data_IF_837872019918
#
_entry.id   IF_837872019918
#
_cell.length_a   1.000
_cell.length_b   1.000
_cell.length_c   1.000
_cell.angle_alpha   90.00
_cell.angle_beta   90.00
_cell.angle_gamma   90.00
#
_symmetry.space_group_name_H-M   'P 1'
#
loop_
_entity.id
_entity.type
_entity.pdbx_description
1 polymer ?
#
# COMPACT_ATOMS: atom_id res chain seq x y z
N UNK A 1 -55.15 -21.70 17.76
CA UNK A 1 -56.51 -21.02 17.29
C UNK A 1 -56.49 -20.63 16.42
N UNK A 2 -56.94 -20.68 14.85
CA UNK A 2 -58.24 -20.77 14.22
C UNK A 2 -57.68 -19.25 13.48
N UNK A 3 -57.71 -18.98 12.21
CA UNK A 3 -58.68 -19.61 10.88
C UNK A 3 -59.02 -18.30 10.38
N UNK A 4 -58.57 -18.20 8.56
CA UNK A 4 -59.16 -18.63 7.50
C UNK A 4 -59.42 -17.89 6.95
N UNK A 5 -58.52 -17.52 5.27
CA UNK A 5 -58.59 -18.14 4.04
C UNK A 5 -60.50 -17.78 3.66
N UNK A 6 -60.07 -16.76 2.39
CA UNK A 6 -61.17 -16.92 1.60
C UNK A 6 -60.93 -15.97 0.57
N UNK A 7 -60.87 -16.09 -1.13
CA UNK A 7 -61.52 -16.86 -1.95
C UNK A 7 -62.22 -15.73 -2.87
N UNK A 8 -62.21 -15.80 -3.93
CA UNK A 8 -63.07 -15.87 -5.58
C UNK A 8 -63.67 -14.56 -5.63
N UNK A 9 -64.04 -14.52 -6.87
CA UNK A 9 -63.84 -15.11 -8.05
C UNK A 9 -64.22 -14.17 -8.88
N UNK A 10 -63.89 -14.64 -10.14
CA UNK A 10 -64.84 -14.16 -11.53
C UNK A 10 -65.78 -13.15 -12.24
N UNK A 11 -65.90 -12.91 -13.48
CA UNK A 11 -66.70 -12.91 -14.35
C UNK A 11 -66.13 -12.32 -15.60
N UNK A 12 -65.92 -13.04 -16.86
CA UNK A 12 -66.08 -13.31 -18.09
C UNK A 12 -67.69 -12.05 -18.54
N UNK A 13 -67.07 -11.80 -19.97
CA UNK A 13 -68.51 -11.29 -21.05
C UNK A 13 -67.74 -10.74 -22.13
N UNK A 14 -68.17 -11.75 -22.77
CA UNK A 14 -67.72 -11.24 -24.28
C UNK A 14 -68.75 -10.38 -25.29
N UNK A 15 -67.77 -10.41 -26.36
CA UNK A 15 -68.33 -9.74 -28.07
C UNK A 15 -68.66 -8.56 -27.97
N UNK A 16 -67.89 -7.73 -29.28
CA UNK A 16 -68.37 -8.51 -30.79
C UNK A 16 -67.41 -7.42 -31.45
N UNK A 17 -67.53 -8.02 -32.75
CA UNK A 17 -66.77 -7.52 -34.06
C UNK A 17 -67.33 -6.23 -34.80
N UNK A 18 -66.86 -5.27 -34.61
CA UNK A 18 -67.25 -4.42 -36.44
C UNK A 18 -65.53 -4.62 -37.11
N UNK A 19 -65.64 -4.73 -38.27
CA UNK A 19 -64.63 -4.63 -39.33
C UNK A 19 -65.52 -3.21 -40.26
N UNK A 20 -64.58 -2.59 -40.24
CA UNK A 20 -64.06 -1.81 -41.59
C UNK A 20 -62.63 -0.99 -42.22
N UNK A 21 -62.03 -1.14 -43.00
CA UNK A 21 -61.50 -0.77 -43.81
C UNK A 21 -60.39 -0.18 -43.54
N UNK A 22 -58.84 -0.74 -44.15
CA UNK A 22 -57.61 -0.10 -44.75
C UNK A 22 -57.84 1.57 -44.36
N UNK A 23 -56.80 2.14 -43.75
CA UNK A 23 -55.94 2.89 -44.24
C UNK A 23 -54.32 2.80 -43.77
N UNK A 24 -53.26 2.44 -44.45
CA UNK A 24 -51.61 2.59 -44.35
C UNK A 24 -51.28 3.19 -43.46
N UNK A 25 -50.97 3.70 -42.25
CA UNK A 25 -50.02 4.50 -41.99
C UNK A 25 -48.79 4.23 -42.70
N UNK A 26 -47.88 4.53 -43.54
CA UNK A 26 -46.60 4.37 -43.15
C UNK A 26 -46.04 4.63 -42.22
N UNK A 27 -45.28 3.57 -41.20
CA UNK A 27 -44.16 3.07 -40.17
C UNK A 27 -43.13 4.43 -40.66
N UNK A 28 -42.91 5.52 -40.50
CA UNK A 28 -41.75 6.01 -39.88
C UNK A 28 -41.17 4.67 -39.59
N UNK A 29 -40.01 3.85 -39.75
CA UNK A 29 -38.63 3.50 -38.74
C UNK A 29 -38.61 4.46 -38.17
N UNK A 30 -38.83 4.85 -37.37
CA UNK A 30 -38.09 5.81 -35.79
C UNK A 30 -36.71 4.56 -35.58
N UNK A 31 -35.86 4.35 -36.55
CA UNK A 31 -34.81 3.56 -35.94
C UNK A 31 -34.12 4.32 -35.15
N UNK A 32 -34.42 4.00 -33.94
CA UNK A 32 -33.58 4.44 -32.98
C UNK A 32 -32.14 3.47 -33.08
N UNK A 33 -31.60 4.21 -33.73
CA UNK A 33 -30.02 4.07 -33.82
C UNK A 33 -29.61 4.46 -32.74
N UNK A 34 -29.54 4.13 -31.19
CA UNK A 34 -28.40 3.64 -30.51
C UNK A 34 -27.17 4.19 -31.18
N UNK A 35 -26.67 4.99 -31.46
CA UNK A 35 -25.56 5.32 -31.88
C UNK A 35 -24.87 4.79 -30.61
N UNK A 36 -24.67 3.55 -31.10
CA UNK A 36 -23.67 3.11 -30.02
C UNK A 36 -22.11 3.61 -30.12
N UNK A 37 -21.89 4.72 -29.38
CA UNK A 37 -20.09 5.26 -29.45
C UNK A 37 -19.41 4.31 -29.41
N UNK A 38 -18.70 3.69 -30.51
CA UNK A 38 -17.86 3.08 -30.48
C UNK A 38 -16.33 4.15 -30.24
N UNK A 39 -16.10 3.89 -28.77
CA UNK A 39 -14.95 4.64 -28.35
C UNK A 39 -14.03 3.96 -28.68
N UNK A 40 -13.56 5.18 -29.49
CA UNK A 40 -11.75 4.73 -29.89
C UNK A 40 -10.57 4.28 -28.31
N UNK A 41 -10.54 2.49 -28.63
CA UNK A 41 -9.86 2.61 -27.06
C UNK A 41 -8.67 2.50 -28.01
N UNK A 42 -7.40 3.42 -27.06
CA UNK A 42 -5.96 2.96 -27.22
C UNK A 42 -5.36 2.85 -26.26
N UNK A 43 -4.33 1.50 -26.78
CA UNK A 43 -2.94 0.68 -25.93
C UNK A 43 -2.20 1.66 -25.22
N UNK A 44 -2.46 1.68 -23.60
CA UNK A 44 -1.19 2.38 -23.28
C UNK A 44 -0.32 1.01 -22.35
N UNK A 45 1.36 1.51 -22.14
CA UNK A 45 1.74 0.79 -21.54
C UNK A 45 2.07 2.01 -20.38
N UNK A 46 2.40 0.87 -19.37
CA UNK A 46 3.06 1.54 -17.43
C UNK A 46 4.29 0.80 -17.38
N UNK A 47 5.71 1.84 -17.06
CA UNK A 47 7.05 0.71 -16.89
C UNK A 47 7.34 1.51 -15.83
N UNK A 48 7.64 0.48 -14.32
CA UNK A 48 8.47 0.65 -13.61
C UNK A 48 9.81 1.31 -14.22
N UNK A 49 10.25 2.28 -14.07
CA UNK A 49 10.96 3.06 -14.59
C UNK A 49 12.44 3.26 -13.84
N UNK A 50 12.09 3.85 -12.75
CA UNK A 50 13.10 4.09 -11.81
C UNK A 50 12.37 4.12 -10.00
N UNK A 51 12.89 3.78 -8.83
CA UNK A 51 12.62 3.99 -7.82
C UNK A 51 13.24 5.36 -7.09
N UNK A 52 12.75 5.96 -6.43
CA UNK A 52 13.70 7.26 -5.83
C UNK A 52 14.66 6.61 -4.27
N UNK A 53 15.43 7.20 -4.56
CA UNK A 53 16.49 7.39 -3.27
C UNK A 53 16.26 5.41 -3.16
N UNK A 54 17.08 4.01 -3.33
CA UNK A 54 17.33 3.20 -3.26
C UNK A 54 18.54 2.91 -2.07
N UNK A 55 18.42 2.09 -1.54
CA UNK A 55 19.84 1.79 -0.77
C UNK A 55 20.75 1.95 -0.84
N UNK A 56 22.06 2.32 -0.67
CA UNK A 56 23.40 2.57 -1.25
C UNK A 56 24.03 1.65 -0.45
N UNK A 57 23.41 0.25 0.15
CA UNK A 57 24.08 -0.65 0.76
C UNK A 57 23.40 -2.21 -0.10
N UNK A 58 23.13 -1.91 -1.03
CA UNK A 58 22.70 -2.67 -2.31
C UNK A 58 23.94 -1.79 -3.40
N UNK A 59 24.73 -2.93 -3.46
CA UNK A 59 25.60 -2.48 -4.77
C UNK A 59 24.93 -2.29 -6.30
N UNK A 60 24.20 -1.89 -6.48
CA UNK A 60 23.26 -1.74 -7.68
C UNK A 60 23.71 -0.92 -8.45
N UNK A 61 24.62 -1.36 -9.20
CA UNK A 61 24.93 -0.65 -10.68
C UNK A 61 23.99 0.33 -10.86
N UNK A 62 23.72 1.46 -10.69
CA UNK A 62 22.42 2.12 -11.30
C UNK A 62 22.83 2.39 -12.67
N UNK A 63 23.61 2.40 -13.38
CA UNK A 63 23.93 2.22 -14.84
C UNK A 63 22.99 1.02 -15.47
N UNK A 64 22.39 0.50 -14.61
CA UNK A 64 21.58 -0.69 -15.79
C UNK A 64 19.97 -0.20 -14.87
N UNK A 65 19.51 -0.60 -15.55
CA UNK A 65 17.75 -0.05 -15.13
C UNK A 65 17.29 -1.58 -14.31
N UNK A 66 17.31 -1.00 -12.79
CA UNK A 66 17.69 -1.75 -11.35
C UNK A 66 16.06 -2.84 -12.04
N UNK A 67 16.44 -4.18 -11.57
CA UNK A 67 15.28 -5.14 -11.84
C UNK A 67 14.77 -5.03 -10.89
N UNK A 68 13.47 -4.68 -11.30
CA UNK A 68 12.03 -3.81 -9.96
C UNK A 68 12.17 -5.30 -9.23
N UNK A 69 12.49 -6.22 -9.57
CA UNK A 69 12.00 -7.55 -8.69
C UNK A 69 13.12 -7.64 -7.50
N UNK A 70 14.09 -6.69 -7.95
CA UNK A 70 14.83 -6.56 -6.43
C UNK A 70 14.70 -5.69 -5.37
N UNK A 71 13.81 -4.30 -5.45
CA UNK A 71 13.58 -3.48 -4.89
C UNK A 71 11.73 -3.99 -4.61
N UNK A 72 10.76 -4.70 -4.83
CA UNK A 72 9.50 -4.91 -5.10
C UNK A 72 9.21 -6.58 -5.08
N UNK A 73 8.47 -7.15 -4.69
CA UNK A 73 7.56 -8.30 -4.85
C UNK A 73 6.54 -8.22 -5.32
N UNK A 74 5.49 -6.96 -5.12
CA UNK A 74 4.34 -6.95 -5.69
C UNK A 74 4.33 -5.38 -6.55
N UNK A 75 3.42 -4.98 -7.08
CA UNK A 75 3.24 -3.87 -7.90
C UNK A 75 1.30 -3.63 -7.78
N UNK A 76 0.69 -2.38 -7.65
CA UNK A 76 -0.30 -2.76 -7.79
C UNK A 76 -1.26 -1.16 -9.06
N UNK A 77 -1.52 -1.16 -9.55
CA UNK A 77 -1.93 -0.21 -11.03
C UNK A 77 -3.23 0.12 -10.52
N UNK A 78 -3.77 1.36 -10.44
CA UNK A 78 -5.27 1.39 -10.47
C UNK A 78 -5.59 2.82 -11.39
N UNK A 79 -6.57 3.11 -11.92
CA UNK A 79 -6.67 3.69 -12.93
C UNK A 79 -8.07 4.60 -12.82
N UNK A 80 -7.99 5.84 -12.07
CA UNK A 80 -9.45 6.23 -12.16
C UNK A 80 -10.05 7.43 -13.06
N UNK A 81 -11.16 7.10 -13.58
CA UNK A 81 -11.70 8.35 -14.02
C UNK A 81 -13.07 9.23 -13.42
N UNK A 82 -12.84 10.32 -13.01
CA UNK A 82 -14.05 10.63 -12.70
C UNK A 82 -14.72 10.67 -11.19
N UNK A 83 -13.36 10.28 -10.31
CA UNK A 83 -12.97 9.40 -9.02
C UNK A 83 -13.33 7.56 -9.14
N UNK A 84 -13.97 7.23 -10.21
CA UNK A 84 -14.54 6.15 -10.34
C UNK A 84 -13.02 5.01 -11.14
N UNK A 85 -12.69 4.20 -10.09
CA UNK A 85 -12.08 3.11 -10.26
C UNK A 85 -12.36 2.54 -11.59
N UNK A 86 -11.70 2.83 -12.77
CA UNK A 86 -12.27 2.18 -13.95
C UNK A 86 -11.21 0.61 -14.60
N UNK A 87 -9.95 0.51 -14.12
CA UNK A 87 -8.95 -0.38 -13.98
C UNK A 87 -8.26 -0.82 -12.34
N UNK A 88 -8.06 -2.09 -12.41
CA UNK A 88 -7.37 -2.53 -11.39
C UNK A 88 -6.17 -3.88 -12.03
N UNK A 89 -5.04 -3.45 -11.41
CA UNK A 89 -4.04 -4.73 -12.08
C UNK A 89 -3.23 -5.05 -10.49
N UNK A 90 -2.54 -6.25 -10.83
CA UNK A 90 -1.69 -6.28 -9.51
C UNK A 90 -0.80 -7.54 -10.37
N UNK A 91 0.39 -7.75 -10.40
CA UNK A 91 1.42 -8.15 -10.95
C UNK A 91 2.05 -8.75 -9.31
N UNK A 92 2.85 -9.81 -9.21
CA UNK A 92 3.96 -10.57 -8.37
C UNK A 92 4.74 -10.66 -9.38
N UNK A 93 6.02 -11.27 -8.57
CA UNK A 93 7.44 -11.70 -9.19
C UNK A 93 7.58 -13.06 -10.02
N UNK A 94 6.31 -13.40 -10.28
CA UNK A 94 6.14 -14.60 -11.21
C UNK A 94 5.32 -13.83 -12.39
N UNK A 95 5.02 -13.14 -12.38
CA UNK A 95 4.75 -12.50 -13.67
C UNK A 95 6.31 -12.43 -14.52
N UNK A 96 5.52 -12.91 -16.16
CA UNK A 96 6.25 -12.10 -17.36
C UNK A 96 7.18 -11.34 -17.28
N UNK A 97 6.48 -10.09 -17.37
CA UNK A 97 6.24 -8.76 -17.85
C UNK A 97 6.21 -8.07 -16.26
N UNK A 98 7.07 -8.78 -15.19
CA UNK A 98 6.72 -7.95 -13.68
C UNK A 98 7.43 -6.39 -13.96
N UNK A 99 6.82 -5.38 -13.47
CA UNK A 99 7.08 -3.80 -13.66
C UNK A 99 7.04 -3.15 -14.65
N UNK A 100 5.79 -3.68 -16.02
CA UNK A 100 5.55 -3.17 -17.12
C UNK A 100 4.01 -4.15 -17.41
N UNK A 101 3.08 -2.65 -17.56
CA UNK A 101 1.46 -2.93 -17.37
C UNK A 101 0.69 -2.31 -18.61
N UNK A 102 0.07 -3.05 -19.22
CA UNK A 102 -0.08 -2.91 -20.26
C UNK A 102 -1.72 -2.86 -20.27
N UNK A 103 -2.57 -1.56 -20.89
CA UNK A 103 -4.11 -1.40 -20.27
C UNK A 103 -4.55 -1.31 -21.66
N UNK A 104 -5.96 -0.82 -22.10
CA UNK A 104 -6.43 -0.33 -23.22
C UNK A 104 -8.13 0.34 -22.51
N UNK A 105 -7.94 1.63 -22.76
CA UNK A 105 -8.96 2.45 -22.45
C UNK A 105 -9.11 3.35 -23.31
N UNK A 106 -10.80 4.16 -23.51
CA UNK A 106 -11.03 5.39 -24.21
C UNK A 106 -10.54 6.59 -23.72
N UNK A 107 -10.44 7.46 -24.70
CA UNK A 107 -9.83 9.05 -24.90
C UNK A 107 -10.71 9.39 -23.36
N UNK A 108 -9.63 10.43 -23.24
CA UNK A 108 -9.94 11.02 -21.56
C UNK A 108 -8.76 10.91 -20.79
N UNK A 109 -9.03 11.60 -19.53
CA UNK A 109 -8.01 12.04 -18.63
C UNK A 109 -8.23 11.20 -17.24
N UNK A 110 -7.41 10.75 -16.89
CA UNK A 110 -7.14 9.25 -15.78
C UNK A 110 -6.15 9.88 -14.54
N UNK A 111 -7.09 9.98 -13.20
CA UNK A 111 -5.79 9.36 -12.32
C UNK A 111 -4.92 8.69 -12.01
N UNK A 112 -3.71 8.09 -12.66
CA UNK A 112 -2.87 6.76 -12.44
C UNK A 112 -2.60 6.42 -10.71
N UNK A 113 -2.69 5.59 -10.13
CA UNK A 113 -1.93 5.28 -8.91
C UNK A 113 -1.48 3.89 -9.01
N UNK A 114 0.07 3.94 -8.68
CA UNK A 114 0.98 3.00 -8.45
C UNK A 114 1.72 2.66 -7.18
N UNK A 115 1.27 1.36 -7.03
CA UNK A 115 1.92 0.94 -5.64
C UNK A 115 2.83 -0.33 -5.89
N UNK A 116 4.09 0.14 -4.93
CA UNK A 116 5.24 -1.21 -5.42
C UNK A 116 5.88 -1.53 -3.86
N UNK A 117 5.31 -2.58 -3.67
CA UNK A 117 5.85 -3.29 -1.99
C UNK A 117 6.17 -4.64 -2.11
N UNK A 118 7.09 -5.27 -1.09
CA UNK A 118 7.67 -6.74 -0.76
C UNK A 118 6.37 -7.29 0.48
N UNK A 119 5.26 -6.77 0.63
CA UNK A 119 4.22 -7.57 1.37
C UNK A 119 3.71 -8.92 0.71
N UNK A 120 3.04 -9.27 1.79
CA UNK A 120 2.35 -10.78 1.73
C UNK A 120 1.60 -10.90 0.64
N UNK A 121 0.85 -9.77 0.20
CA UNK A 121 -0.21 -9.99 -1.34
C UNK A 121 -0.18 -8.91 -1.67
N UNK A 122 -1.01 -8.21 -2.55
CA UNK A 122 -1.23 -6.93 -3.19
C UNK A 122 -1.71 -5.84 -2.50
N UNK A 123 -1.62 -4.12 -2.48
CA UNK A 123 -1.96 -3.52 -1.75
C UNK A 123 -3.58 -3.40 -2.59
N UNK A 124 -4.40 -3.00 -1.54
CA UNK A 124 -5.89 -2.78 -1.50
C UNK A 124 -6.02 -0.72 -2.26
N UNK A 125 -5.73 -0.37 -3.56
CA UNK A 125 -6.39 0.98 -3.94
C UNK A 125 -7.85 1.06 -3.74
N UNK A 126 -8.19 1.72 -2.83
CA UNK A 126 -9.48 2.11 -2.79
C UNK A 126 -10.23 2.78 -3.69
N UNK A 127 -9.19 3.95 -3.22
CA UNK A 127 -8.92 5.72 -4.15
C UNK A 127 -7.51 5.96 -3.75
N UNK A 128 -7.34 7.47 -4.77
CA UNK A 128 -6.16 7.52 -4.90
C UNK A 128 -6.08 8.60 -3.05
N UNK A 129 -6.82 8.47 -2.14
CA UNK A 129 -6.17 8.85 -0.84
C UNK A 129 -6.35 7.58 -0.22
N UNK A 130 -7.17 6.53 -0.48
CA UNK A 130 -7.10 5.33 0.44
C UNK A 130 -6.89 3.99 -0.05
N UNK A 131 -5.18 3.60 0.64
CA UNK A 131 -4.69 2.65 0.44
C UNK A 131 -4.26 1.85 1.13
N UNK A 132 -4.69 0.91 0.90
CA UNK A 132 -4.73 -0.62 2.41
C UNK A 132 -3.61 -1.59 2.28
N UNK A 133 -2.87 -2.18 3.24
CA UNK A 133 -2.11 -3.45 2.81
C UNK A 133 -2.14 -4.29 3.96
N UNK A 134 -2.08 -5.90 3.00
CA UNK A 134 -2.39 -7.12 3.99
C UNK A 134 -1.97 -6.92 5.31
N UNK A 135 -3.27 -7.59 5.88
CA UNK A 135 -2.92 -7.38 7.52
C UNK A 135 -2.51 -6.45 8.12
N UNK A 136 -2.21 -5.17 7.70
CA UNK A 136 -1.83 -3.46 7.70
C UNK A 136 -0.52 -3.51 8.41
N UNK A 137 0.66 -4.63 7.37
CA UNK A 137 1.86 -4.76 7.38
C UNK A 137 2.61 -4.14 6.59
N UNK A 138 3.21 -2.89 6.99
CA UNK A 138 4.00 -2.59 5.81
C UNK A 138 5.79 -2.84 5.70
N UNK A 139 6.20 -2.75 4.31
CA UNK A 139 7.28 -2.67 3.82
C UNK A 139 7.97 -1.64 3.49
N UNK A 140 9.47 -1.72 3.08
CA UNK A 140 9.49 -0.53 2.09
C UNK A 140 8.54 -0.51 0.61
N UNK A 141 7.99 0.44 0.56
CA UNK A 141 6.75 0.91 -0.47
C UNK A 141 6.85 2.31 -1.24
N UNK A 142 6.78 1.96 -2.09
CA UNK A 142 6.86 3.05 -3.59
C UNK A 142 5.53 2.98 -3.89
N UNK A 143 5.45 4.42 -4.27
CA UNK A 143 3.82 5.02 -5.31
C UNK A 143 4.54 5.82 -5.92
N UNK A 144 3.33 5.79 -7.30
CA UNK A 144 3.55 7.02 -8.25
C UNK A 144 2.01 7.24 -8.14
N UNK A 145 1.70 8.86 -8.63
CA UNK A 145 0.59 9.46 -8.28
C UNK A 145 0.89 10.40 -9.60
N UNK A 146 -0.02 10.51 -10.77
CA UNK A 146 -0.27 11.16 -11.83
C UNK A 146 -1.35 11.66 -12.38
N UNK A 147 -2.19 12.36 -13.11
CA UNK A 147 -3.08 12.78 -14.12
C UNK A 147 -2.75 11.97 -15.15
N UNK A 148 -3.12 11.60 -16.31
CA UNK A 148 -2.71 11.10 -17.46
C UNK A 148 -4.24 11.78 -18.46
N UNK A 149 -3.61 12.14 -19.51
CA UNK A 149 -4.85 12.37 -20.38
C UNK A 149 -4.46 11.56 -21.73
N UNK A 150 -5.70 10.31 -21.84
CA UNK A 150 -5.48 9.19 -23.49
C UNK A 150 -5.68 10.01 -24.39
N UNK A 151 -5.20 10.17 -25.26
CA UNK A 151 -5.82 10.78 -26.84
C UNK A 151 -5.19 10.14 -27.75
N UNK A 152 -4.86 8.68 -27.93
CA UNK A 152 -3.98 7.85 -28.72
C UNK A 152 -2.83 6.41 -27.93
N UNK A 153 -2.45 6.24 -28.83
CA UNK A 153 -1.40 4.92 -28.03
C UNK A 153 -0.09 5.67 -27.34
N UNK A 154 -0.17 5.20 -26.08
CA UNK A 154 1.62 6.16 -25.22
C UNK A 154 2.04 5.11 -24.58
N UNK A 155 3.36 5.45 -24.02
CA UNK A 155 3.62 4.85 -22.79
C UNK A 155 4.55 5.60 -22.21
N UNK A 156 4.04 5.41 -20.71
CA UNK A 156 4.76 6.04 -19.59
C UNK A 156 5.96 5.73 -18.71
N UNK A 157 6.55 6.19 -18.17
CA UNK A 157 7.60 5.63 -17.27
C UNK A 157 6.91 6.22 -15.97
N UNK A 158 7.06 4.95 -14.96
CA UNK A 158 7.28 5.55 -13.55
C UNK A 158 7.79 5.79 -12.54
N UNK A 159 8.09 7.10 -12.52
CA UNK A 159 8.97 7.18 -11.49
C UNK A 159 8.65 7.11 -9.90
N UNK A 160 8.85 5.91 -9.30
CA UNK A 160 8.16 5.63 -8.01
C UNK A 160 8.53 6.59 -6.57
N UNK A 161 8.01 6.98 -5.74
CA UNK A 161 8.53 7.35 -4.85
C UNK A 161 8.66 6.74 -3.81
N UNK A 162 9.52 6.71 -2.51
CA UNK A 162 9.43 6.12 -1.22
C UNK A 162 8.10 7.07 -0.30
N UNK A 163 7.40 5.90 0.06
CA UNK A 163 6.16 6.57 0.67
C UNK A 163 6.49 6.41 2.16
N UNK A 164 7.19 5.56 2.74
CA UNK A 164 7.63 5.34 4.04
C UNK A 164 9.05 5.95 5.13
N UNK A 165 8.59 6.03 6.36
CA UNK A 165 9.74 6.20 7.09
C UNK A 165 10.23 4.75 7.77
N UNK A 166 11.08 4.46 8.14
CA UNK A 166 11.90 3.61 8.65
C UNK A 166 12.24 3.69 10.29
N UNK A 167 11.58 3.34 10.90
CA UNK A 167 12.46 2.83 12.38
C UNK A 167 13.53 1.49 12.55
N UNK A 168 13.97 1.76 12.88
CA UNK A 168 15.52 1.03 13.28
C UNK A 168 16.02 0.47 14.27
N UNK A 169 16.21 -0.62 14.96
CA UNK A 169 16.23 -0.45 16.70
C UNK A 169 17.52 -1.90 16.37
N UNK A 170 19.26 -0.97 17.07
CA UNK A 170 20.19 -2.21 16.54
C UNK A 170 20.38 -2.42 18.16
N UNK A 171 20.64 -3.45 18.97
CA UNK A 171 21.11 -3.89 19.99
C UNK A 171 22.22 -3.97 20.02
N UNK A 172 23.02 -3.82 20.89
CA UNK A 172 24.60 -3.56 21.41
C UNK A 172 24.82 -4.68 21.75
N UNK A 173 23.77 -5.15 22.86
CA UNK A 173 24.45 -6.74 23.82
C UNK A 173 23.74 -7.71 23.26
N UNK A 174 24.14 -8.50 23.50
CA UNK A 174 24.17 -10.25 23.19
C UNK A 174 22.22 -10.74 23.46
N UNK A 175 21.39 -11.03 22.43
CA UNK A 175 20.56 -11.28 22.35
C UNK A 175 20.07 -12.25 23.76
N UNK A 176 19.27 -12.42 24.73
CA UNK A 176 19.24 -14.26 25.21
C UNK A 176 18.24 -14.80 24.62
N UNK A 177 18.79 -16.38 24.50
CA UNK A 177 18.33 -17.42 23.70
C UNK A 177 17.21 -17.42 24.04
N UNK A 178 16.57 -17.38 25.45
CA UNK A 178 15.48 -17.24 25.97
C UNK A 178 14.24 -16.28 25.01
N UNK A 179 14.66 -15.22 24.45
CA UNK A 179 13.92 -14.12 23.51
C UNK A 179 13.57 -15.17 21.64
N UNK A 180 12.38 -15.11 21.70
CA UNK A 180 12.25 -15.68 19.68
C UNK A 180 11.42 -14.41 19.16
N UNK A 181 10.91 -13.17 19.70
CA UNK A 181 10.34 -12.25 19.08
C UNK A 181 10.53 -10.80 20.04
N UNK A 182 10.90 -9.76 18.86
CA UNK A 182 10.85 -8.81 18.86
C UNK A 182 9.49 -8.22 18.84
N UNK A 183 8.56 -7.41 19.67
CA UNK A 183 7.56 -7.06 18.94
C UNK A 183 7.54 -5.48 19.18
N UNK A 184 7.25 -4.43 18.36
CA UNK A 184 7.12 -3.02 18.09
C UNK A 184 5.56 -2.42 18.06
N UNK A 185 4.90 -2.06 19.01
CA UNK A 185 3.71 -1.56 19.25
C UNK A 185 4.06 0.09 18.94
N UNK A 186 3.37 0.46 17.92
CA UNK A 186 3.96 1.96 18.00
C UNK A 186 2.14 3.06 17.93
N UNK A 187 2.46 4.36 17.89
CA UNK A 187 1.05 5.17 17.09
C UNK A 187 2.05 6.24 16.93
N UNK A 188 1.16 7.44 16.12
CA UNK A 188 1.31 8.47 15.54
C UNK A 188 2.10 8.46 14.05
N UNK A 189 1.61 7.33 13.65
CA UNK A 189 1.94 6.74 11.91
C UNK A 189 0.64 6.04 11.34
N UNK A 190 0.23 5.93 10.10
CA UNK A 190 -1.00 4.91 9.18
C UNK A 190 -0.12 3.65 8.79
N UNK A 191 -1.66 2.80 8.54
CA UNK A 191 -0.93 1.82 8.30
C UNK A 191 -1.53 1.81 6.71
N UNK A 192 -2.25 3.03 6.42
CA UNK A 192 -2.76 3.33 5.24
C UNK A 192 -2.31 4.81 4.70
N UNK A 193 -2.13 4.76 2.99
CA UNK A 193 -1.74 5.97 2.30
C UNK A 193 -2.49 6.41 1.18
N UNK A 194 -2.29 8.11 1.36
CA UNK A 194 -2.59 8.83 0.43
C UNK A 194 -1.73 8.87 -0.35
N UNK A 195 -1.53 8.50 -1.90
CA UNK A 195 -1.13 8.72 -2.59
C UNK A 195 -1.02 9.83 -3.45
N UNK A 196 -2.25 10.60 -3.47
CA UNK A 196 -2.34 12.21 -3.72
C UNK A 196 -1.37 13.51 -2.54
N UNK A 197 -1.37 13.08 -1.24
CA UNK A 197 -0.75 14.08 -0.79
C UNK A 197 0.28 13.42 -0.12
N UNK A 198 0.89 11.97 -0.88
CA UNK A 198 2.31 11.31 -0.51
C UNK A 198 2.52 11.20 1.14
N UNK A 199 1.20 10.75 2.17
CA UNK A 199 1.56 10.54 2.88
C UNK A 199 0.78 9.37 3.36
N UNK A 200 0.24 9.13 4.89
CA UNK A 200 -0.46 8.73 5.75
C UNK A 200 -1.84 8.97 5.81
N UNK A 201 -2.89 8.22 5.05
CA UNK A 201 -3.89 8.92 5.36
C UNK A 201 -5.26 8.76 6.61
N UNK A 202 -4.71 7.73 7.95
CA UNK A 202 -5.33 7.76 8.75
C UNK A 202 -4.62 7.38 9.74
N UNK A 203 -4.30 8.25 11.36
CA UNK A 203 -3.90 7.24 12.02
C UNK A 203 -4.14 6.31 12.69
N UNK A 204 -3.21 5.27 13.07
CA UNK A 204 -3.47 3.90 13.07
C UNK A 204 -2.10 3.45 14.22
N UNK A 205 -2.79 2.61 15.40
CA UNK A 205 -2.34 1.49 16.18
C UNK A 205 -1.85 0.70 15.06
N UNK A 206 0.14 0.53 15.20
CA UNK A 206 0.48 -0.32 14.97
C UNK A 206 1.03 -1.67 15.70
N UNK A 207 1.29 -2.68 14.94
CA UNK A 207 2.06 -4.20 15.87
C UNK A 207 3.03 -4.83 14.37
N UNK A 208 3.97 -4.62 14.76
CA UNK A 208 4.78 -5.65 13.99
C UNK A 208 5.85 -6.76 14.93
N UNK A 209 5.83 -7.97 14.40
CA UNK A 209 6.58 -8.69 15.14
C UNK A 209 8.13 -9.13 14.01
N UNK A 210 8.96 -9.35 14.55
CA UNK A 210 10.16 -10.08 14.03
C UNK A 210 11.03 -11.11 14.77
N UNK A 211 10.85 -12.35 14.51
CA UNK A 211 11.49 -13.23 14.89
C UNK A 211 13.10 -12.95 14.90
N UNK A 212 13.49 -13.30 16.40
CA UNK A 212 15.13 -13.36 16.77
C UNK A 212 15.80 -15.04 16.04
N UNK A 213 16.39 -14.92 15.15
CA UNK A 213 17.56 -16.07 14.77
C UNK A 213 18.67 -16.13 15.10
N UNK A 214 19.12 -17.32 15.10
CA UNK A 214 20.57 -17.81 16.15
C UNK A 214 21.50 -17.04 15.20
N UNK A 215 21.63 -16.22 14.31
CA UNK A 215 22.50 -15.02 13.76
C UNK A 215 22.57 -13.95 14.71
N UNK A 216 21.66 -13.28 15.31
CA UNK A 216 20.93 -12.75 15.76
C UNK A 216 21.35 -12.79 17.38
N UNK A 217 21.36 -14.04 18.05
CA UNK A 217 21.59 -14.19 19.09
C UNK A 217 23.38 -14.29 19.11
N UNK A 218 23.48 -14.27 18.30
CA UNK A 218 25.12 -14.53 18.20
C UNK A 218 25.84 -13.27 18.11
N UNK A 219 25.14 -11.92 18.25
CA UNK A 219 25.87 -11.08 17.65
C UNK A 219 24.53 -9.95 17.28
N UNK A 220 24.97 -8.09 17.75
CA UNK A 220 23.69 -7.37 17.34
C UNK A 220 22.66 -7.37 16.61
N UNK A 221 21.56 -7.65 17.52
CA UNK A 221 20.23 -7.73 16.49
C UNK A 221 20.07 -6.10 16.20
N UNK A 222 19.73 -6.55 14.58
CA UNK A 222 18.95 -5.29 13.97
C UNK A 222 17.72 -5.44 13.33
N UNK A 223 17.01 -4.93 13.86
CA UNK A 223 14.85 -4.57 13.74
C UNK A 223 14.45 -3.66 12.74
N UNK A 224 13.65 -3.29 11.82
CA UNK A 224 13.03 -2.39 11.35
C UNK A 224 11.66 -2.78 11.18
N UNK A 225 11.09 -1.53 10.96
CA UNK A 225 9.77 -1.31 10.99
C UNK A 225 9.27 -0.30 10.27
N UNK A 226 7.94 -0.28 9.76
CA UNK A 226 7.95 0.55 8.71
C UNK A 226 6.42 1.45 9.10
N UNK A 227 6.68 2.81 8.70
CA UNK A 227 5.30 3.28 8.86
C UNK A 227 4.81 4.67 7.74
N UNK A 228 3.85 5.14 7.47
CA UNK A 228 3.30 6.00 6.62
C UNK A 228 3.07 7.35 7.66
N UNK A 229 4.42 8.02 7.75
CA UNK A 229 3.65 9.68 8.79
C UNK A 229 2.98 10.35 8.05
N UNK A 230 2.38 11.39 9.00
CA UNK A 230 0.87 11.90 8.71
C UNK A 230 1.66 13.18 7.81
N UNK A 231 2.31 13.72 7.96
CA UNK A 231 3.13 15.00 7.42
C UNK A 231 4.58 14.71 7.12
N UNK A 232 5.11 15.30 6.31
CA UNK A 232 6.44 14.74 5.82
C UNK A 232 7.78 14.27 6.97
N UNK A 233 7.04 14.83 8.03
CA UNK A 233 7.64 14.62 9.35
C UNK A 233 7.35 14.79 10.23
N UNK A 234 7.15 13.53 10.90
CA UNK A 234 6.13 13.22 12.18
C UNK A 234 6.97 12.96 13.56
N UNK A 235 6.33 12.34 14.57
CA UNK A 235 6.63 11.69 15.90
C UNK A 235 5.72 10.06 16.07
N UNK A 236 6.53 9.39 16.43
CA UNK A 236 5.80 8.06 17.05
C UNK A 236 6.42 7.93 18.03
N UNK A 237 4.95 7.12 19.32
CA UNK A 237 5.55 6.68 20.75
C UNK A 237 5.78 5.34 20.04
N UNK A 238 6.89 4.79 19.99
CA UNK A 238 6.84 2.80 20.03
C UNK A 238 7.51 2.12 21.15
N UNK A 239 7.00 1.31 21.98
CA UNK A 239 6.81 0.29 22.74
C UNK A 239 7.79 -0.78 21.88
N UNK A 240 9.04 -1.19 22.54
CA UNK A 240 9.20 -2.67 22.11
C UNK A 240 9.51 -3.32 23.16
N UNK A 241 8.73 -4.54 22.85
CA UNK A 241 8.60 -5.84 23.75
C UNK A 241 9.79 -7.10 23.25
N UNK A 242 10.70 -7.72 23.92
CA UNK A 242 11.36 -8.39 23.58
C UNK A 242 10.21 -9.96 24.15
N UNK A 243 9.53 -11.01 23.43
CA UNK A 243 9.17 -12.03 23.82
C UNK A 243 9.54 -13.42 24.05
N UNK A 244 9.42 -14.35 25.01
CA UNK A 244 9.86 -15.50 24.74
C UNK A 244 8.82 -16.42 23.91
N UNK A 245 8.85 -17.76 24.27
CA UNK A 245 8.49 -18.67 22.95
C UNK A 245 6.87 -18.94 23.35
N UNK A 246 6.52 -18.13 24.84
CA UNK A 246 5.46 -18.23 25.41
C UNK A 246 4.66 -17.08 25.02
N UNK A 247 4.95 -15.70 24.74
CA UNK A 247 4.40 -14.83 23.97
C UNK A 247 4.98 -13.90 25.53
N UNK A 248 5.59 -14.37 26.74
CA UNK A 248 5.10 -13.61 28.16
C UNK A 248 6.69 -12.77 27.77
N UNK A 249 6.75 -11.84 28.23
CA UNK A 249 7.50 -10.26 28.05
C UNK A 249 8.77 -10.39 28.82
N UNK A 250 9.55 -10.77 28.32
CA UNK A 250 11.22 -10.46 28.85
C UNK A 250 11.83 -9.32 29.50
N UNK A 251 11.61 -8.31 28.50
CA UNK A 251 12.34 -7.35 28.61
C UNK A 251 11.45 -6.39 27.65
N UNK A 252 11.29 -4.73 28.04
CA UNK A 252 10.44 -3.95 27.49
C UNK A 252 10.76 -2.42 27.46
N UNK A 253 11.32 -1.84 26.66
CA UNK A 253 11.31 -0.24 26.36
C UNK A 253 10.62 0.15 25.67
N UNK A 254 10.14 1.86 26.17
CA UNK A 254 9.12 3.05 25.60
C UNK A 254 10.15 3.78 24.67
N UNK A 255 10.06 4.29 23.58
CA UNK A 255 10.82 5.25 22.96
C UNK A 255 9.36 5.87 22.85
N UNK A 256 9.58 7.71 23.34
CA UNK A 256 8.88 8.61 23.31
C UNK A 256 9.19 9.24 22.13
N UNK A 257 8.94 10.27 21.57
CA UNK A 257 8.55 11.34 20.62
C UNK A 257 10.15 10.41 19.33
N UNK A 258 9.73 9.71 18.85
CA UNK A 258 10.80 9.07 17.80
C UNK A 258 10.35 9.81 16.75
N UNK A 259 11.25 10.74 15.85
CA UNK A 259 11.08 11.53 15.18
C UNK A 259 10.77 10.65 13.56
N UNK A 260 10.10 10.80 12.87
CA UNK A 260 10.14 10.15 11.50
C UNK A 260 10.08 10.86 10.48
N UNK A 261 10.37 10.74 9.37
CA UNK A 261 10.64 11.73 8.02
C UNK A 261 10.41 9.86 7.03
N UNK A 262 9.36 11.20 6.07
CA UNK A 262 9.39 9.92 4.51
C UNK A 262 11.18 9.77 3.76
N UNK A 263 11.21 8.48 3.70
CA UNK A 263 12.43 8.12 2.65
C UNK A 263 13.93 8.44 3.81
N UNK A 264 13.41 8.71 5.23
CA UNK A 264 14.54 8.65 6.53
C UNK A 264 14.77 7.24 7.06
N UNK A 265 15.85 6.71 7.58
CA UNK A 265 16.17 5.50 8.62
C UNK A 265 16.08 6.13 10.25
N UNK A 266 15.27 6.20 10.98
CA UNK A 266 15.56 6.92 12.43
C UNK A 266 15.91 5.66 13.27
N UNK A 267 17.51 5.82 13.23
CA UNK A 267 18.06 4.12 14.05
C UNK A 267 18.37 4.76 14.95
N UNK A 268 18.11 3.79 16.32
CA UNK A 268 18.74 3.72 17.96
C UNK A 268 19.15 3.05 18.01
N UNK A 269 20.15 2.96 18.86
CA UNK A 269 21.19 1.85 18.73
C UNK A 269 21.83 2.25 20.27
N UNK A 270 21.90 1.19 21.22
CA UNK A 270 21.94 1.05 22.43
C UNK A 270 21.96 -0.59 22.74
N UNK A 271 22.71 -0.77 24.36
CA UNK A 271 22.28 -2.22 25.14
C UNK A 271 20.61 -2.26 25.49
N UNK A 272 19.92 -3.16 25.15
CA UNK A 272 18.32 -3.43 25.52
C UNK A 272 18.36 -4.66 26.27
N UNK A 273 19.21 -5.00 26.93
CA UNK A 273 19.06 -6.51 27.61
C UNK A 273 19.18 -6.73 28.64
N UNK A 274 20.92 -5.84 28.85
CA UNK A 274 21.59 -6.02 30.24
C UNK A 274 20.48 -4.83 31.38
N UNK A 275 20.38 -5.08 32.35
CA UNK A 275 19.47 -4.43 33.34
C UNK A 275 20.48 -2.90 33.47
N UNK A 276 19.89 -1.62 33.01
CA UNK A 276 20.29 -0.20 33.94
C UNK A 276 19.89 0.05 35.04
N UNK A 277 21.07 0.15 35.55
CA UNK A 277 21.34 0.88 36.41
C UNK A 277 20.44 2.53 36.44
N UNK A 278 19.63 2.78 37.48
CA UNK A 278 18.75 4.06 36.94
C UNK A 278 19.58 5.04 36.63
N UNK A 279 20.65 5.25 36.30
CA UNK A 279 21.53 6.27 36.10
C UNK A 279 21.92 5.63 34.89
N UNK A 280 22.04 4.73 34.30
CA UNK A 280 21.76 4.23 32.73
C UNK A 280 20.77 4.12 31.87
N UNK A 281 19.56 3.85 32.43
CA UNK A 281 18.38 4.45 31.66
C UNK A 281 18.25 5.35 30.36
N UNK A 282 18.35 4.65 29.15
CA UNK A 282 18.99 5.73 28.10
C UNK A 282 20.16 5.69 27.53
N UNK A 283 20.81 4.71 27.43
CA UNK A 283 21.84 5.29 26.64
C UNK A 283 21.53 4.29 25.06
N UNK A 284 20.14 5.11 24.40
CA UNK A 284 20.62 4.92 22.87
C UNK A 284 20.59 5.64 22.17
N UNK A 285 22.16 5.47 21.36
CA UNK A 285 22.25 6.97 20.36
C UNK A 285 21.42 7.25 19.15
N UNK A 286 21.19 8.14 18.78
CA UNK A 286 20.02 8.38 17.95
C UNK A 286 20.62 9.37 16.78
N UNK A 287 20.41 8.49 15.52
CA UNK A 287 20.43 9.19 14.25
C UNK A 287 19.43 8.95 13.12
N UNK A 288 19.74 9.74 12.37
CA UNK A 288 18.22 10.32 11.40
C UNK A 288 19.94 10.01 10.25
N UNK A 289 19.35 9.10 9.02
CA UNK A 289 19.91 8.56 8.06
C UNK A 289 19.10 9.18 6.63
N UNK A 290 19.67 10.25 6.47
CA UNK A 290 18.75 11.15 5.30
C UNK A 290 19.50 10.06 4.17
N UNK A 291 18.16 10.19 2.83
CA UNK A 291 17.84 9.47 1.80
C UNK A 291 18.92 8.08 1.83
N UNK A 292 18.30 7.35 2.86
CA UNK A 292 18.85 6.24 3.27
C UNK A 292 20.48 6.11 3.37
N UNK A 293 20.84 7.39 3.08
CA UNK A 293 22.09 7.94 3.72
C UNK A 293 22.98 8.05 5.02
N UNK A 294 23.93 7.41 5.52
CA UNK A 294 24.00 7.64 6.94
C UNK A 294 25.20 8.56 7.63
N UNK A 295 24.26 9.48 8.44
CA UNK A 295 24.20 10.42 9.19
C UNK A 295 24.56 9.96 10.47
N UNK A 296 25.52 9.70 11.00
CA UNK A 296 25.86 9.01 12.48
C UNK A 296 26.06 10.62 13.21
N UNK A 297 25.17 11.01 13.88
CA UNK A 297 25.91 12.13 15.68
C UNK A 297 25.79 11.45 16.28
N UNK A 298 27.31 11.42 17.08
CA UNK A 298 27.64 11.02 18.51
C UNK A 298 26.97 12.18 19.39
N UNK A 299 26.21 12.19 20.19
CA UNK A 299 26.25 12.40 21.29
C UNK A 299 26.91 12.31 22.42
#
# INVERSE_FOLDING_TARGET
MKKTMKMLATALLLSAICLSACEKPSLAEETNTEEQETKDLFHLSFRVAQFEHIPFNQAIDMSRATDVKQVCTRISLALFKDGVKVKNIHQDTKDAHFGKIDVTLPAGTYQVVAIAHSGSGSATITSPEEISFPKNKMTDTFYYSQEVTVGGNASYQLEMKRAVAMFRLVTTDAIPTAVKTMKFYYTGGSSTFNAMTGVGAKNSRQTEERTVTDAQHAGPGQFDVYTFPHTPSDVLKITVSALNASGDVITEHTFEEVPVKVNEITQYKGSFFQGTTPADANVFSFSVQDEWTKKEYAY
#
